data_IF_797218172631
#
_entry.id   IF_797218172631
#
_cell.length_a   1.000
_cell.length_b   1.000
_cell.length_c   1.000
_cell.angle_alpha   90.00
_cell.angle_beta   90.00
_cell.angle_gamma   90.00
#
_symmetry.space_group_name_H-M   'P 1'
#
loop_
_entity.id
_entity.type
_entity.pdbx_description
1 polymer ?
#
# COMPACT_ATOMS: atom_id res chain seq x y z
N UNK A 1 2.83 -61.68 -3.14
CA UNK A 1 2.17 -61.28 -2.11
C UNK A 1 3.71 -60.27 -1.63
N UNK A 2 3.41 -59.14 -2.25
CA UNK A 2 4.96 -57.99 -1.64
C UNK A 2 4.76 -56.75 -2.25
N UNK A 3 4.21 -55.45 -1.60
CA UNK A 3 4.06 -54.71 -1.95
C UNK A 3 5.37 -53.88 -2.82
N UNK A 4 5.52 -53.45 -3.22
CA UNK A 4 6.66 -52.31 -3.97
C UNK A 4 6.33 -51.69 -4.94
N UNK A 5 5.90 -50.75 -5.27
CA UNK A 5 5.10 -50.05 -6.44
C UNK A 5 3.87 -48.76 -6.33
N UNK A 6 4.26 -48.15 -4.96
CA UNK A 6 3.86 -46.85 -4.34
C UNK A 6 3.96 -45.48 -3.90
N UNK A 7 5.47 -45.19 -4.38
CA UNK A 7 5.79 -43.92 -3.86
C UNK A 7 5.64 -42.83 -5.03
N UNK A 8 6.17 -43.24 -6.23
CA UNK A 8 6.27 -41.90 -7.04
C UNK A 8 4.92 -40.92 -7.49
N UNK A 9 3.52 -42.30 -7.69
CA UNK A 9 2.44 -41.85 -8.13
C UNK A 9 2.16 -40.80 -6.83
N UNK A 10 1.82 -41.11 -5.64
CA UNK A 10 1.55 -40.24 -4.46
C UNK A 10 1.97 -38.94 -4.65
N UNK A 11 3.08 -38.50 -4.48
CA UNK A 11 4.13 -37.53 -4.64
C UNK A 11 3.66 -36.53 -5.85
N UNK A 12 3.84 -37.28 -7.12
CA UNK A 12 3.11 -36.15 -7.80
C UNK A 12 1.85 -35.75 -8.07
N UNK A 13 0.55 -36.48 -7.24
CA UNK A 13 -0.26 -36.00 -7.33
C UNK A 13 -0.40 -34.94 -6.23
N UNK A 14 0.28 -34.87 -5.04
CA UNK A 14 0.33 -34.00 -3.89
C UNK A 14 1.63 -32.83 -4.93
N UNK A 15 2.03 -32.50 -5.47
CA UNK A 15 2.64 -31.42 -5.89
C UNK A 15 1.98 -30.80 -6.88
N UNK A 16 1.04 -31.46 -7.62
CA UNK A 16 0.12 -31.30 -8.49
C UNK A 16 -1.01 -30.53 -7.79
N UNK A 17 -1.53 -31.10 -6.60
CA UNK A 17 -3.01 -30.57 -6.05
C UNK A 17 -1.85 -28.94 -5.57
N UNK A 18 -0.73 -29.20 -4.67
CA UNK A 18 -0.21 -27.74 -4.01
C UNK A 18 -0.27 -27.26 -5.58
N UNK A 19 0.12 -27.34 -6.65
CA UNK A 19 0.46 -26.51 -7.48
C UNK A 19 -1.13 -25.63 -8.16
N UNK A 20 -2.22 -26.79 -8.40
CA UNK A 20 -3.11 -26.29 -8.43
C UNK A 20 -4.12 -25.19 -7.07
N UNK A 21 -4.12 -26.20 -5.89
CA UNK A 21 -4.15 -25.25 -4.90
C UNK A 21 -3.54 -23.62 -4.71
N UNK A 22 -2.54 -23.37 -5.30
CA UNK A 22 -1.52 -22.31 -5.35
C UNK A 22 -2.31 -21.56 -6.70
N UNK A 23 -2.47 -22.22 -7.87
CA UNK A 23 -3.03 -21.27 -8.67
C UNK A 23 -4.42 -20.98 -8.31
N UNK A 24 -5.13 -21.71 -7.80
CA UNK A 24 -6.66 -21.31 -7.04
C UNK A 24 -7.03 -20.04 -6.22
N UNK A 25 -5.70 -20.35 -5.40
CA UNK A 25 -5.21 -19.02 -4.16
C UNK A 25 -5.02 -17.74 -5.11
N UNK A 26 -4.17 -17.85 -6.41
CA UNK A 26 -3.71 -16.85 -7.17
C UNK A 26 -5.12 -16.46 -7.71
N UNK A 27 -5.71 -17.39 -7.93
CA UNK A 27 -7.07 -16.83 -9.04
C UNK A 27 -8.40 -15.91 -7.80
N UNK A 28 -8.25 -16.69 -6.25
CA UNK A 28 -8.88 -15.92 -5.38
C UNK A 28 -8.24 -14.34 -4.95
N UNK A 29 -7.09 -14.32 -5.62
CA UNK A 29 -6.40 -12.90 -5.23
C UNK A 29 -7.18 -12.12 -5.95
N UNK A 30 -8.23 -11.52 -5.67
CA UNK A 30 -8.96 -11.10 -6.28
C UNK A 30 -8.25 -9.93 -7.47
N UNK A 31 -9.09 -9.66 -8.78
CA UNK A 31 -8.38 -8.65 -9.93
C UNK A 31 -8.18 -7.66 -9.83
N UNK A 32 -6.83 -7.17 -9.96
CA UNK A 32 -6.67 -5.43 -9.45
C UNK A 32 -7.91 -4.76 -9.63
N UNK A 33 -8.46 -4.37 -8.37
CA UNK A 33 -9.18 -3.68 -8.24
C UNK A 33 -9.00 -2.15 -8.09
N UNK A 34 -8.39 -1.40 -9.17
CA UNK A 34 -7.96 -0.25 -9.20
C UNK A 34 -9.47 0.29 -8.58
N UNK A 35 -9.94 1.19 -8.07
CA UNK A 35 -11.21 2.20 -7.27
C UNK A 35 -11.26 2.74 -8.80
N UNK A 36 -13.03 2.96 -9.06
CA UNK A 36 -13.04 3.76 -10.44
C UNK A 36 -12.63 4.51 -9.91
N UNK A 37 -11.72 5.79 -10.42
CA UNK A 37 -11.34 6.61 -10.76
C UNK A 37 -12.15 7.39 -11.35
N UNK A 38 -13.11 8.26 -10.44
CA UNK A 38 -13.86 9.17 -11.00
C UNK A 38 -13.23 9.79 -11.80
N UNK A 39 -13.61 10.94 -13.32
CA UNK A 39 -12.93 11.71 -13.79
C UNK A 39 -12.86 13.12 -12.79
N UNK A 40 -11.98 13.44 -12.05
CA UNK A 40 -11.75 14.69 -11.08
C UNK A 40 -10.52 14.57 -11.16
N UNK A 41 -10.14 15.88 -11.48
CA UNK A 41 -9.02 16.40 -12.64
C UNK A 41 -7.59 15.68 -10.89
N UNK A 42 -7.10 15.71 -11.27
CA UNK A 42 -5.83 15.65 -10.37
C UNK A 42 -5.00 16.81 -9.93
N UNK A 43 -5.09 17.06 -8.47
CA UNK A 43 -4.55 18.45 -7.90
C UNK A 43 -3.33 18.81 -8.42
N UNK A 44 -2.86 20.06 -8.60
CA UNK A 44 -1.32 20.72 -8.82
C UNK A 44 -0.57 20.48 -7.86
N UNK A 45 0.44 19.52 -7.93
CA UNK A 45 1.33 19.50 -7.13
C UNK A 45 2.50 20.55 -7.33
N UNK A 46 2.95 21.06 -6.51
CA UNK A 46 4.36 22.42 -6.89
C UNK A 46 5.09 20.91 -7.19
N UNK A 47 5.83 21.28 -8.17
CA UNK A 47 7.12 20.80 -8.82
C UNK A 47 8.26 21.04 -7.11
N UNK A 48 8.23 19.60 -6.25
CA UNK A 48 9.06 19.87 -5.71
C UNK A 48 10.17 19.81 -5.77
N UNK A 49 11.11 20.86 -4.89
CA UNK A 49 12.75 21.54 -5.66
C UNK A 49 13.03 19.69 -5.93
N UNK A 50 13.82 19.47 -7.20
CA UNK A 50 14.51 18.29 -7.29
C UNK A 50 15.18 18.24 -6.34
N UNK A 51 15.36 16.89 -5.83
CA UNK A 51 16.66 16.76 -5.04
C UNK A 51 17.82 17.06 -4.97
N UNK A 52 18.50 17.19 -4.10
CA UNK A 52 20.25 17.80 -4.40
C UNK A 52 20.80 16.29 -4.14
N UNK A 53 22.23 16.38 -4.89
CA UNK A 53 22.93 15.34 -4.86
C UNK A 53 23.10 14.56 -3.57
N UNK A 54 23.51 15.17 -2.77
CA UNK A 54 23.08 14.93 -1.24
C UNK A 54 21.90 14.29 -0.55
N UNK A 55 20.97 14.55 -0.83
CA UNK A 55 19.85 13.89 -0.81
C UNK A 55 19.22 12.61 -1.66
N UNK A 56 20.24 12.59 -2.84
CA UNK A 56 20.16 11.37 -3.40
C UNK A 56 21.00 10.36 -3.00
N UNK A 57 21.92 10.57 -2.41
CA UNK A 57 22.57 9.36 -1.81
C UNK A 57 22.44 8.81 -0.32
N UNK A 58 21.43 9.50 0.46
CA UNK A 58 21.17 8.94 1.54
C UNK A 58 19.51 9.15 2.24
N UNK A 59 19.20 10.43 0.73
CA UNK A 59 17.16 10.56 1.96
C UNK A 59 16.71 9.63 1.43
N UNK A 60 16.56 9.47 0.07
CA UNK A 60 15.37 8.70 -0.66
C UNK A 60 15.53 7.34 -0.62
N UNK A 61 16.60 6.86 0.19
CA UNK A 61 16.49 5.42 0.74
C UNK A 61 16.11 5.29 2.05
N UNK A 62 15.46 6.11 2.87
CA UNK A 62 15.04 5.67 4.23
C UNK A 62 13.38 5.71 3.98
N UNK A 63 12.65 5.21 4.34
CA UNK A 63 11.62 5.12 4.75
C UNK A 63 11.14 6.47 5.73
N UNK A 64 11.80 7.04 6.02
CA UNK A 64 11.15 8.47 6.78
C UNK A 64 11.11 9.24 5.59
N UNK A 65 12.14 10.09 4.99
CA UNK A 65 11.95 10.67 3.73
C UNK A 65 10.72 10.46 2.84
N UNK A 66 10.46 8.95 2.47
CA UNK A 66 9.93 9.04 1.71
C UNK A 66 8.22 9.09 2.19
N UNK A 67 7.79 8.96 3.52
CA UNK A 67 6.74 9.27 3.96
C UNK A 67 6.32 10.48 4.37
N UNK A 68 7.19 11.35 4.83
CA UNK A 68 7.22 12.85 4.85
C UNK A 68 7.09 13.71 3.01
N UNK A 69 7.52 12.95 2.42
CA UNK A 69 7.39 13.20 0.67
C UNK A 69 5.86 13.27 0.89
N UNK A 70 5.47 12.24 1.25
CA UNK A 70 3.88 11.31 0.68
C UNK A 70 2.94 12.65 1.54
N UNK A 71 3.50 12.56 3.26
CA UNK A 71 2.54 13.62 4.17
C UNK A 71 2.46 15.09 3.27
N UNK A 72 3.75 15.54 2.85
CA UNK A 72 3.52 17.08 2.39
C UNK A 72 2.82 16.77 1.21
N UNK A 73 2.29 15.80 0.23
CA UNK A 73 1.69 16.10 -1.20
C UNK A 73 0.13 15.69 -0.68
N UNK A 74 -0.27 15.09 0.61
CA UNK A 74 -1.52 14.91 1.33
C UNK A 74 -1.83 16.28 1.23
N UNK A 75 -0.88 17.00 2.25
CA UNK A 75 -1.23 17.96 2.73
C UNK A 75 -1.81 19.31 1.56
N UNK A 76 -0.93 19.13 0.58
CA UNK A 76 -1.10 20.19 -0.60
C UNK A 76 -2.37 19.38 -1.14
N UNK A 77 -2.57 18.53 -2.03
CA UNK A 77 -3.79 17.77 -2.22
C UNK A 77 -5.14 18.75 -1.72
N UNK A 78 -5.47 18.39 0.27
CA UNK A 78 -6.42 19.01 0.85
C UNK A 78 -6.72 20.15 0.86
N UNK A 79 -5.56 21.59 0.82
CA UNK A 79 -5.92 22.48 0.46
C UNK A 79 -6.26 23.14 -0.68
N UNK A 80 -6.68 22.00 -1.94
CA UNK A 80 -6.74 22.19 -3.36
C UNK A 80 -8.53 21.43 -3.70
N UNK A 81 -8.67 20.24 -2.42
CA UNK A 81 -9.81 20.19 -2.93
C UNK A 81 -11.08 20.16 -2.23
N UNK A 82 -12.29 20.23 -3.16
CA UNK A 82 -13.97 20.53 -2.35
C UNK A 82 -13.97 19.33 -1.47
N UNK A 83 -14.96 20.27 -0.77
CA UNK A 83 -15.25 19.40 0.57
C UNK A 83 -15.77 17.60 0.83
N UNK A 84 -16.53 17.50 -0.72
CA UNK A 84 -17.26 16.28 -0.97
C UNK A 84 -16.14 15.42 -1.62
N UNK A 85 -14.77 15.74 -1.72
CA UNK A 85 -13.50 14.85 -1.80
C UNK A 85 -11.66 15.11 -0.90
N UNK A 86 -11.84 13.90 -1.19
CA UNK A 86 -10.17 13.72 -0.04
C UNK A 86 -9.48 12.89 -1.05
N UNK A 87 -7.92 12.93 -0.27
CA UNK A 87 -7.08 11.94 -1.20
C UNK A 87 -7.16 10.87 -0.22
N UNK A 88 -6.60 9.41 -0.85
CA UNK A 88 -6.90 8.63 0.25
C UNK A 88 -5.21 7.43 -0.63
N UNK A 89 -4.74 6.75 0.12
CA UNK A 89 -3.85 6.35 -0.28
C UNK A 89 -3.82 4.24 -0.06
N UNK A 90 -3.67 4.40 -1.13
CA UNK A 90 -3.47 2.51 -1.55
C UNK A 90 -2.02 1.84 -1.41
N UNK A 91 -1.71 1.06 -0.45
CA UNK A 91 -0.12 0.47 -0.49
C UNK A 91 -0.61 -0.79 -1.27
N UNK A 92 0.08 -1.03 -2.41
CA UNK A 92 0.02 -2.16 -3.20
C UNK A 92 1.48 -3.14 -3.12
N UNK A 93 1.71 -4.54 -2.65
CA UNK A 93 2.34 -4.99 -2.32
C UNK A 93 2.53 -6.13 -3.05
N UNK A 94 4.10 -6.64 -3.14
CA UNK A 94 3.92 -7.88 -3.86
C UNK A 94 3.09 -8.97 -3.64
N UNK A 95 2.81 -9.72 -5.21
CA UNK A 95 1.71 -10.29 -5.09
C UNK A 95 0.16 -9.38 -5.22
N UNK A 96 0.00 -8.23 -5.12
CA UNK A 96 -0.65 -7.68 -5.87
C UNK A 96 -1.82 -6.96 -4.36
N UNK A 97 -1.52 -7.45 -3.14
CA UNK A 97 -2.36 -7.30 -2.04
C UNK A 97 -2.61 -5.67 -2.08
N UNK A 98 -3.82 -5.11 -1.89
CA UNK A 98 -3.75 -4.19 -1.53
C UNK A 98 -4.50 -4.25 -0.06
N UNK A 99 -3.74 -2.71 0.64
CA UNK A 99 -4.80 -2.07 1.79
C UNK A 99 -4.72 -0.94 2.05
N UNK A 100 -5.99 -0.20 2.19
CA UNK A 100 -6.48 1.13 2.32
C UNK A 100 -5.70 1.44 3.59
N UNK A 101 -4.67 2.46 3.12
CA UNK A 101 -3.87 2.49 4.73
C UNK A 101 -4.86 3.77 5.09
N UNK A 102 -4.54 3.82 6.47
CA UNK A 102 -5.22 4.54 7.65
C UNK A 102 -3.92 5.34 8.21
N UNK A 103 -3.32 4.75 8.38
CA UNK A 103 -1.35 5.18 9.69
C UNK A 103 -0.34 4.40 8.33
N UNK A 104 0.63 5.14 8.29
CA UNK A 104 1.82 4.40 8.07
C UNK A 104 2.90 5.15 9.56
N UNK A 105 3.70 3.99 9.64
CA UNK A 105 4.29 4.17 10.34
C UNK A 105 6.08 3.84 10.26
N UNK A 106 6.97 4.61 10.55
CA UNK A 106 8.41 4.82 10.07
C UNK A 106 8.68 3.19 11.16
N UNK A 107 9.39 2.03 11.15
CA UNK A 107 10.35 1.45 12.09
C UNK A 107 11.57 1.10 12.21
N UNK A 108 12.06 1.29 10.70
CA UNK A 108 13.46 1.58 10.88
C UNK A 108 14.00 2.31 9.78
N UNK A 109 15.22 2.07 9.68
CA UNK A 109 15.64 2.91 8.32
C UNK A 109 14.63 2.82 6.68
N UNK A 110 14.39 1.19 6.73
CA UNK A 110 13.36 1.04 5.74
C UNK A 110 12.35 0.23 6.10
N UNK A 111 12.30 -0.01 7.24
CA UNK A 111 10.53 -0.70 7.38
C UNK A 111 9.59 0.55 7.49
N UNK A 112 8.53 0.14 6.58
CA UNK A 112 7.34 1.01 7.41
C UNK A 112 6.03 -0.25 7.63
N UNK A 113 5.36 0.36 8.45
CA UNK A 113 4.55 -0.18 9.11
C UNK A 113 2.99 0.53 8.59
N UNK A 114 2.02 -0.40 7.83
CA UNK A 114 0.86 -0.29 6.83
C UNK A 114 -0.32 -0.74 7.76
N UNK A 115 -0.58 0.29 8.44
CA UNK A 115 -1.98 -0.01 9.11
C UNK A 115 -3.40 0.45 8.59
N UNK A 116 -4.89 -0.16 7.84
CA UNK A 116 -5.60 0.03 7.51
C UNK A 116 -6.22 -1.22 7.20
N UNK A 117 -7.39 -1.31 6.09
CA UNK A 117 -8.17 -2.42 5.53
C UNK A 117 -7.92 -3.34 4.27
N UNK A 118 -7.99 -4.34 4.66
CA UNK A 118 -7.35 -5.40 3.75
C UNK A 118 -8.76 -6.48 3.49
N UNK A 119 -9.73 -5.68 2.55
CA UNK A 119 -11.09 -6.37 2.18
C UNK A 119 -11.80 -6.30 3.18
N UNK A 120 -11.85 -4.90 3.66
CA UNK A 120 -12.92 -4.35 4.83
C UNK A 120 -12.27 -4.95 6.19
N UNK A 121 -11.51 -5.78 5.95
CA UNK A 121 -11.19 -6.23 7.65
C UNK A 121 -9.71 -5.32 7.92
N UNK A 122 -9.59 -5.03 9.26
CA UNK A 122 -8.75 -4.06 9.99
C UNK A 122 -7.31 -5.25 9.58
N UNK A 123 -6.15 -4.55 9.17
CA UNK A 123 -5.02 -5.22 9.36
C UNK A 123 -3.68 -4.35 9.24
N UNK A 124 -2.79 -4.95 10.43
CA UNK A 124 -1.63 -3.79 10.13
C UNK A 124 -0.18 -5.15 9.30
N UNK A 125 0.34 -4.70 8.86
CA UNK A 125 1.34 -5.09 7.64
C UNK A 125 3.22 -4.50 8.02
N UNK A 126 4.08 -5.22 8.01
CA UNK A 126 5.78 -4.82 7.83
C UNK A 126 5.82 -5.00 6.69
N UNK A 127 6.67 -3.88 5.77
CA UNK A 127 7.16 -3.83 4.86
C UNK A 127 8.57 -2.85 4.65
N UNK A 128 9.33 -3.54 3.94
CA UNK A 128 10.57 -2.43 3.52
C UNK A 128 9.75 -1.54 2.10
N UNK A 129 10.47 -0.54 2.17
CA UNK A 129 10.26 0.80 1.34
C UNK A 129 10.84 0.14 0.03
N UNK A 130 11.35 -0.25 -0.59
CA UNK A 130 11.43 -0.77 -1.86
C UNK A 130 10.27 -1.94 -2.41
N UNK A 131 9.50 -2.76 -1.47
CA UNK A 131 8.64 -4.21 -1.32
C UNK A 131 7.43 -3.28 -1.54
N UNK A 132 6.91 -1.84 -1.26
CA UNK A 132 5.40 -1.49 -1.45
C UNK A 132 5.53 -0.33 -2.24
N UNK A 133 4.64 -0.22 -3.75
CA UNK A 133 4.03 1.13 -3.71
C UNK A 133 3.18 1.50 -3.08
N UNK A 134 2.92 2.88 -3.66
CA UNK A 134 1.93 4.02 -2.74
C UNK A 134 1.16 4.29 -3.70
N UNK A 135 0.26 4.43 -3.98
CA UNK A 135 -0.81 4.80 -4.70
C UNK A 135 -1.67 6.32 -3.41
N UNK A 136 -1.45 7.27 -3.97
CA UNK A 136 -2.28 8.81 -3.59
C UNK A 136 -3.54 8.98 -4.91
N UNK A 137 -4.65 8.49 -4.41
CA UNK A 137 -5.70 8.91 -5.19
C UNK A 137 -6.56 10.13 -4.61
N UNK A 138 -7.52 10.39 -5.10
CA UNK A 138 -8.85 11.27 -4.93
C UNK A 138 -10.28 10.53 -4.94
N UNK A 139 -10.55 10.53 -4.03
CA UNK A 139 -11.86 10.05 -3.67
C UNK A 139 -12.80 11.06 -3.36
N UNK A 140 -14.24 10.67 -3.40
CA UNK A 140 -15.25 11.52 -3.46
C UNK A 140 -15.85 11.27 -2.12
N UNK A 141 -16.20 11.62 -0.96
CA UNK A 141 -16.68 11.55 0.54
C UNK A 141 -18.39 12.25 0.51
N UNK A 142 -18.94 11.58 1.06
CA UNK A 142 -20.28 12.15 1.58
C UNK A 142 -20.03 13.68 2.34
N UNK A 143 -20.81 15.00 2.19
CA UNK A 143 -20.13 16.10 2.78
C UNK A 143 -20.56 16.07 4.55
N UNK A 144 -21.20 15.01 4.50
CA UNK A 144 -21.74 15.19 5.98
C UNK A 144 -20.46 14.13 6.85
N UNK A 145 -19.61 13.28 6.21
CA UNK A 145 -18.70 12.52 6.57
C UNK A 145 -17.40 13.40 7.26
N UNK A 146 -17.17 13.12 8.36
CA UNK A 146 -15.70 13.53 9.12
C UNK A 146 -14.87 13.23 7.89
N UNK A 147 -14.10 14.20 6.98
CA UNK A 147 -12.98 14.09 5.93
C UNK A 147 -11.97 13.02 6.84
N UNK A 148 -11.86 11.72 6.13
CA UNK A 148 -10.93 10.78 6.29
C UNK A 148 -9.32 11.29 6.86
N UNK A 149 -8.62 11.23 7.89
CA UNK A 149 -7.06 11.48 8.59
C UNK A 149 -6.25 10.17 8.27
N UNK A 150 -5.65 10.67 7.59
CA UNK A 150 -4.14 9.64 7.12
C UNK A 150 -3.31 10.19 8.35
N UNK A 151 -2.69 8.96 9.29
CA UNK A 151 -1.61 8.96 10.36
C UNK A 151 -0.36 8.83 9.55
N UNK A 152 0.55 9.67 9.83
CA UNK A 152 1.88 9.55 10.06
C UNK A 152 3.00 9.50 10.84
N UNK A 153 3.59 8.49 11.87
CA UNK A 153 4.61 8.31 12.05
C UNK A 153 5.81 8.25 11.69
N UNK A 154 6.51 9.29 12.02
CA UNK A 154 7.67 9.65 11.17
C UNK A 154 9.12 9.92 12.15
N UNK A 155 10.46 9.67 12.50
CA UNK A 155 11.00 9.74 13.35
C UNK A 155 10.65 9.54 15.48
N UNK A 156 9.27 9.40 15.11
CA UNK A 156 8.69 8.70 16.14
C UNK A 156 7.62 10.29 17.05
N UNK A 157 7.65 10.63 15.68
CA UNK A 157 6.75 12.00 15.64
C UNK A 157 5.05 11.41 15.08
N UNK A 158 4.20 11.84 15.47
CA UNK A 158 3.01 11.39 14.80
C UNK A 158 1.91 12.93 14.11
N UNK A 159 1.93 12.43 13.32
CA UNK A 159 0.94 13.63 12.05
C UNK A 159 -0.12 13.01 12.03
N UNK A 160 -1.15 13.74 11.86
CA UNK A 160 -2.46 13.55 11.18
C UNK A 160 -2.61 14.58 9.64
N UNK A 161 -2.63 13.71 9.29
CA UNK A 161 -2.94 14.90 7.27
C UNK A 161 -4.81 14.35 6.94
#
# INVERSE_FOLDING_TARGET
MTEKDKPQEQQTNIETLNREAMRQAVESIGMVCVPAIANVPLPHTSIAEAPSDAELDNEYRSSGALMRRLADTVIQWRSQLPEDEQPAILAILNGGIQVHVERLAQESFHGIRIEGTLNGSPCMLLSHQSSVQLLCYVERVEKEEFRRRIGFIIDGEEEEV
#
